data_IF_497634368962
#
_entry.id   IF_497634368962
#
_cell.length_a   1.000
_cell.length_b   1.000
_cell.length_c   1.000
_cell.angle_alpha   90.00
_cell.angle_beta   90.00
_cell.angle_gamma   90.00
#
_symmetry.space_group_name_H-M   'P 1'
#
loop_
_entity.id
_entity.type
_entity.pdbx_description
1 polymer ?
#
# COMPACT_ATOMS: atom_id res chain seq x y z
N UNK A 1 -10.14 -11.00 18.42
CA UNK A 1 -9.74 -12.71 18.16
C UNK A 1 -8.31 -13.19 18.30
N UNK A 2 -7.83 -12.19 18.85
CA UNK A 2 -6.33 -12.88 20.17
C UNK A 2 -7.14 -13.49 21.18
N UNK A 3 -8.17 -13.05 21.79
CA UNK A 3 -9.17 -13.26 23.53
C UNK A 3 -9.62 -14.58 23.02
N UNK A 4 -9.80 -15.35 21.98
CA UNK A 4 -10.66 -16.54 22.30
C UNK A 4 -10.05 -17.65 21.90
N UNK A 5 -8.81 -17.77 21.54
CA UNK A 5 -8.16 -18.73 21.30
C UNK A 5 -7.22 -19.00 22.52
N UNK A 6 -6.76 -18.09 22.80
CA UNK A 6 -6.23 -17.71 24.53
C UNK A 6 -6.67 -18.84 25.57
N UNK A 7 -8.08 -18.54 25.70
CA UNK A 7 -8.97 -18.80 27.02
C UNK A 7 -9.94 -20.34 26.66
N UNK A 8 -9.66 -20.48 25.78
CA UNK A 8 -10.17 -21.99 25.63
C UNK A 8 -8.76 -23.37 25.07
N UNK A 9 -7.48 -22.67 25.30
CA UNK A 9 -6.58 -23.80 25.20
C UNK A 9 -5.42 -23.34 26.15
N UNK A 10 -5.10 -22.36 27.09
CA UNK A 10 -4.11 -22.05 27.91
C UNK A 10 -2.96 -22.09 27.42
N UNK A 11 -2.61 -21.57 25.83
CA UNK A 11 -1.94 -21.32 25.54
C UNK A 11 -1.37 -20.16 24.96
N UNK A 12 -0.47 -19.51 25.29
CA UNK A 12 -0.11 -17.80 24.61
C UNK A 12 0.47 -18.03 23.51
N UNK A 13 -0.51 -17.77 22.28
CA UNK A 13 -0.10 -17.42 21.13
C UNK A 13 0.29 -15.78 21.20
N UNK A 14 0.96 -15.37 20.84
CA UNK A 14 1.08 -14.10 20.13
C UNK A 14 1.34 -13.90 18.70
N UNK A 15 1.18 -13.08 18.10
CA UNK A 15 0.80 -12.94 16.52
C UNK A 15 1.62 -11.82 16.49
N UNK A 16 2.51 -11.18 15.89
CA UNK A 16 3.27 -9.54 15.04
C UNK A 16 3.45 -10.27 13.68
N UNK A 17 2.90 -8.72 13.63
CA UNK A 17 3.43 -8.27 12.20
C UNK A 17 3.82 -6.49 11.72
N UNK A 18 4.85 -6.68 11.01
CA UNK A 18 5.59 -5.14 10.79
C UNK A 18 4.59 -5.05 9.63
N UNK A 19 4.02 -3.47 9.98
CA UNK A 19 3.20 -3.10 8.83
C UNK A 19 3.74 -2.42 7.70
N UNK A 20 3.09 -2.35 6.48
CA UNK A 20 3.57 -2.36 5.28
C UNK A 20 3.65 -0.59 5.00
N UNK A 21 5.07 -0.42 4.23
CA UNK A 21 5.50 1.17 3.75
C UNK A 21 5.73 1.14 2.48
N UNK A 22 4.73 1.78 1.98
CA UNK A 22 5.23 2.17 0.36
C UNK A 22 5.68 3.26 -0.20
N UNK A 23 6.98 3.59 -0.50
CA UNK A 23 7.51 4.38 -1.12
C UNK A 23 7.30 4.29 -2.74
N UNK A 24 7.01 5.35 -3.47
CA UNK A 24 6.71 5.48 -4.95
C UNK A 24 6.82 6.93 -5.62
N UNK A 25 7.85 6.64 -6.40
CA UNK A 25 7.77 7.98 -7.33
C UNK A 25 7.25 7.36 -8.89
N UNK A 26 6.56 8.22 -9.77
CA UNK A 26 5.66 7.78 -10.43
C UNK A 26 5.46 8.91 -11.59
N UNK A 27 6.41 9.48 -12.51
CA UNK A 27 6.33 10.68 -13.54
C UNK A 27 5.47 10.12 -14.20
N UNK A 28 4.57 11.12 -15.09
CA UNK A 28 3.14 10.64 -15.68
C UNK A 28 3.10 12.09 -16.48
N UNK A 29 1.95 11.86 -17.55
CA UNK A 29 1.61 12.55 -18.79
C UNK A 29 -0.05 12.93 -18.39
N UNK A 30 -0.47 14.34 -18.71
CA UNK A 30 -1.50 14.48 -18.18
C UNK A 30 -2.45 15.34 -19.36
N UNK A 31 -3.02 15.13 -19.63
CA UNK A 31 -3.63 16.19 -20.69
C UNK A 31 -4.99 16.78 -20.07
N UNK A 32 -4.80 18.35 -20.65
CA UNK A 32 -5.96 18.87 -19.58
C UNK A 32 -7.02 19.64 -21.01
N UNK A 33 -8.08 19.95 -20.86
CA UNK A 33 -9.08 19.90 -21.44
C UNK A 33 -10.03 21.28 -21.10
N UNK A 34 -10.14 22.40 -21.29
CA UNK A 34 -11.55 23.51 -20.66
C UNK A 34 -12.14 23.67 -21.82
N UNK A 35 -13.53 23.64 -21.17
CA UNK A 35 -14.97 23.71 -21.94
C UNK A 35 -15.31 24.88 -21.29
N UNK A 36 -15.60 25.86 -21.23
CA UNK A 36 -16.56 27.26 -20.70
C UNK A 36 -16.12 27.35 -19.43
N UNK A 37 -17.29 26.74 -18.67
CA UNK A 37 -16.92 26.70 -17.04
C UNK A 37 -16.59 25.30 -16.88
N UNK A 38 -16.86 23.98 -17.79
CA UNK A 38 -15.88 22.92 -17.39
C UNK A 38 -14.53 22.74 -17.94
N UNK A 39 -13.97 22.23 -16.82
CA UNK A 39 -12.28 21.59 -16.92
C UNK A 39 -12.17 20.22 -16.45
N UNK A 40 -11.44 19.36 -17.44
CA UNK A 40 -11.39 18.17 -17.03
C UNK A 40 -9.48 18.02 -17.67
N UNK A 41 -9.63 16.85 -16.70
CA UNK A 41 -7.81 16.61 -16.51
C UNK A 41 -8.26 15.00 -16.47
N UNK A 42 -6.82 14.31 -16.98
CA UNK A 42 -6.95 13.09 -17.45
C UNK A 42 -4.78 13.08 -17.66
N UNK A 43 -5.05 11.92 -16.62
CA UNK A 43 -2.75 11.77 -16.52
C UNK A 43 -3.22 10.06 -16.44
N UNK A 44 -1.51 9.88 -16.84
CA UNK A 44 -1.35 8.07 -17.04
C UNK A 44 0.11 8.49 -15.89
N UNK A 45 0.89 7.32 -15.02
CA UNK A 45 1.53 7.39 -14.51
C UNK A 45 2.44 5.69 -14.47
N UNK A 46 3.56 6.02 -14.93
CA UNK A 46 4.32 4.67 -14.46
C UNK A 46 5.80 5.25 -13.96
N UNK A 47 6.31 4.57 -12.77
CA UNK A 47 7.29 4.78 -11.82
C UNK A 47 7.66 3.11 -11.20
N UNK A 48 8.31 3.62 -10.09
CA UNK A 48 9.02 3.04 -9.32
C UNK A 48 8.36 3.10 -8.38
N UNK A 49 8.20 2.05 -7.32
CA UNK A 49 7.78 1.17 -5.96
C UNK A 49 8.98 0.38 -4.99
N UNK A 50 8.95 0.97 -3.66
CA UNK A 50 9.76 -0.05 -2.78
C UNK A 50 8.34 0.06 -1.80
N UNK A 51 8.56 -1.21 -1.26
CA UNK A 51 7.52 -1.60 -0.10
C UNK A 51 9.04 -2.62 1.09
N UNK A 52 8.75 -2.40 2.28
CA UNK A 52 9.34 -2.87 3.29
C UNK A 52 8.45 -4.60 3.32
N UNK A 53 9.64 -5.56 3.55
CA UNK A 53 9.56 -7.03 3.46
C UNK A 53 8.66 -7.43 4.52
N UNK A 54 7.22 -8.14 3.84
CA UNK A 54 6.22 -8.42 4.80
C UNK A 54 6.77 -9.49 5.96
N UNK A 55 6.31 -9.04 7.59
CA UNK A 55 6.97 -9.77 8.37
C UNK A 55 5.99 -10.15 9.30
N UNK A 56 5.61 -11.74 9.50
CA UNK A 56 5.20 -12.39 10.47
C UNK A 56 5.88 -13.30 11.00
N UNK A 57 5.40 -12.97 12.52
CA UNK A 57 6.07 -13.91 13.49
C UNK A 57 4.77 -14.50 14.39
N UNK A 58 4.71 -15.83 15.03
CA UNK A 58 3.83 -16.39 15.50
C UNK A 58 4.92 -17.22 16.60
N UNK A 59 4.64 -16.74 18.00
CA UNK A 59 5.34 -16.86 19.16
C UNK A 59 4.53 -18.01 19.93
N UNK A 60 4.55 -18.61 20.40
CA UNK A 60 4.04 -19.83 21.51
C UNK A 60 4.77 -20.01 22.54
N UNK A 61 3.96 -19.69 23.71
CA UNK A 61 4.52 -19.78 25.32
C UNK A 61 4.39 -21.25 25.75
N UNK A 62 5.14 -21.72 26.12
CA UNK A 62 4.53 -23.48 27.14
C UNK A 62 5.77 -23.57 27.96
N UNK A 63 4.87 -22.93 29.08
CA UNK A 63 6.26 -23.20 30.78
C UNK A 63 6.86 -22.33 30.60
N UNK A 64 8.78 -23.25 30.47
CA UNK A 64 9.85 -22.11 30.26
C UNK A 64 10.26 -22.54 29.07
N UNK A 65 9.53 -23.20 27.62
CA UNK A 65 9.97 -23.41 25.85
C UNK A 65 9.25 -22.31 25.66
N UNK A 66 9.74 -21.55 24.59
CA UNK A 66 9.55 -20.32 23.38
C UNK A 66 9.53 -21.16 22.26
N UNK A 67 8.63 -21.55 21.58
CA UNK A 67 8.28 -21.60 20.02
C UNK A 67 8.11 -20.51 19.30
N UNK A 68 9.15 -20.14 18.20
CA UNK A 68 8.96 -19.06 17.51
C UNK A 68 8.94 -19.71 15.75
N UNK A 69 7.86 -19.16 15.30
CA UNK A 69 7.62 -19.37 13.98
C UNK A 69 7.72 -17.59 13.08
N UNK A 70 8.98 -17.77 12.57
CA UNK A 70 9.20 -16.66 12.57
C UNK A 70 9.86 -16.49 11.04
N UNK A 71 10.28 -15.48 10.08
CA UNK A 71 11.13 -15.30 8.95
C UNK A 71 12.46 -15.53 9.37
N UNK A 72 13.39 -16.39 8.65
CA UNK A 72 14.83 -16.21 8.90
C UNK A 72 15.83 -15.50 7.93
N UNK A 73 16.41 -14.96 7.78
CA UNK A 73 17.52 -14.05 7.07
C UNK A 73 17.40 -12.26 6.57
N UNK A 74 17.71 -12.65 5.46
CA UNK A 74 17.79 -10.76 5.04
C UNK A 74 16.04 -10.65 4.57
N UNK A 75 15.99 -9.78 5.46
CA UNK A 75 14.54 -8.86 4.63
C UNK A 75 14.66 -8.02 3.94
N UNK A 76 14.95 -7.72 2.78
CA UNK A 76 14.90 -6.97 2.05
C UNK A 76 14.06 -6.28 1.16
N UNK A 77 13.80 -4.72 1.56
CA UNK A 77 12.64 -4.01 0.87
C UNK A 77 12.53 -4.48 -0.69
N UNK A 78 11.03 -5.22 -1.23
CA UNK A 78 10.98 -5.44 -2.35
C UNK A 78 10.74 -4.51 -2.91
N UNK A 79 11.09 -4.61 -4.40
CA UNK A 79 10.42 -3.02 -5.53
C UNK A 79 9.87 -4.09 -6.35
N UNK A 80 8.71 -2.77 -7.31
CA UNK A 80 8.55 -2.94 -8.35
C UNK A 80 7.80 -1.92 -9.32
N UNK A 81 7.40 -1.94 -10.42
CA UNK A 81 6.62 -1.01 -11.25
C UNK A 81 5.60 -0.73 -10.65
N UNK A 82 5.44 0.65 -10.61
CA UNK A 82 4.13 1.26 -10.02
C UNK A 82 3.50 2.00 -11.53
N UNK A 83 1.84 1.54 -11.63
CA UNK A 83 1.48 2.18 -12.61
C UNK A 83 0.22 3.08 -12.43
N UNK A 84 -1.00 3.48 -13.20
CA UNK A 84 -1.52 4.60 -12.67
C UNK A 84 -2.16 5.58 -13.76
N UNK A 85 -3.22 5.83 -13.05
CA UNK A 85 -3.91 6.96 -13.77
C UNK A 85 -4.92 8.03 -12.71
N UNK A 86 -4.90 9.16 -13.56
CA UNK A 86 -6.15 9.32 -13.08
C UNK A 86 -7.01 10.75 -13.34
N UNK A 87 -8.56 10.62 -13.47
CA UNK A 87 -9.30 11.24 -13.83
C UNK A 87 -9.95 12.50 -13.13
N UNK A 88 -9.94 13.63 -13.19
CA UNK A 88 -10.23 14.91 -12.63
C UNK A 88 -11.33 15.58 -13.45
N UNK A 89 -12.42 16.25 -12.51
CA UNK A 89 -13.61 16.73 -13.89
C UNK A 89 -14.18 17.96 -12.32
N UNK A 90 -14.25 18.95 -13.31
CA UNK A 90 -14.53 20.35 -12.34
C UNK A 90 -15.26 21.24 -12.99
N UNK A 91 -16.07 21.79 -12.15
CA UNK A 91 -17.00 23.04 -12.76
C UNK A 91 -16.50 24.12 -12.27
N UNK A 92 -16.88 25.50 -12.95
CA UNK A 92 -16.82 27.32 -12.28
C UNK A 92 -18.25 27.10 -12.01
N UNK A 93 -18.05 27.79 -10.70
CA UNK A 93 -19.72 28.79 -9.99
C UNK A 93 -19.38 29.28 -9.09
N UNK A 94 -19.63 30.36 -10.03
CA UNK A 94 -19.38 31.87 -9.82
C UNK A 94 -17.70 32.58 -9.72
N UNK A 95 -17.15 32.64 -8.48
CA UNK A 95 -15.43 32.44 -8.37
C UNK A 95 -15.39 31.45 -7.79
N UNK A 96 -15.90 30.20 -7.50
CA UNK A 96 -15.56 28.69 -6.99
C UNK A 96 -15.12 27.63 -7.95
N UNK A 97 -14.32 27.03 -7.76
CA UNK A 97 -14.26 25.62 -8.65
C UNK A 97 -14.58 24.28 -8.18
N UNK A 98 -15.55 23.79 -8.19
CA UNK A 98 -16.22 22.29 -7.72
C UNK A 98 -15.52 21.51 -8.19
N UNK A 99 -14.81 20.68 -7.87
CA UNK A 99 -14.36 19.16 -8.70
C UNK A 99 -14.20 18.08 -7.94
N UNK A 100 -14.37 16.86 -8.43
CA UNK A 100 -14.04 15.35 -8.09
C UNK A 100 -13.02 14.97 -8.96
N UNK A 101 -12.28 14.22 -8.06
CA UNK A 101 -10.84 13.68 -8.37
C UNK A 101 -11.17 12.14 -8.25
N UNK A 102 -10.66 11.35 -9.65
CA UNK A 102 -10.66 9.67 -9.10
C UNK A 102 -8.76 9.30 -9.76
N UNK A 103 -8.25 8.61 -8.85
CA UNK A 103 -6.66 7.93 -9.21
C UNK A 103 -6.84 6.81 -8.73
N UNK A 104 -6.03 6.15 -9.31
CA UNK A 104 -5.67 4.59 -9.28
C UNK A 104 -4.35 4.57 -9.60
N UNK A 105 -4.13 3.93 -8.70
CA UNK A 105 -2.37 3.32 -8.61
C UNK A 105 -2.49 1.51 -8.57
N UNK A 106 -1.23 0.78 -9.09
CA UNK A 106 -1.25 -0.62 -8.99
C UNK A 106 0.27 -0.77 -8.89
N UNK A 107 0.57 -1.73 -8.16
CA UNK A 107 1.83 -2.01 -7.72
C UNK A 107 2.28 -3.61 -7.59
N UNK A 108 2.87 -4.88 -8.12
CA UNK A 108 2.79 -5.76 -7.50
C UNK A 108 4.74 -6.40 -7.11
N UNK A 109 4.78 -6.01 -6.05
CA UNK A 109 5.95 -6.62 -5.26
C UNK A 109 6.05 -7.82 -4.74
N UNK A 110 7.02 -8.82 -5.91
CA UNK A 110 7.21 -10.17 -6.14
C UNK A 110 8.67 -10.08 -4.20
N UNK A 111 8.17 -11.12 -2.92
CA UNK A 111 8.80 -11.39 -2.23
C UNK A 111 9.11 -13.20 -1.60
N UNK A 112 10.65 -13.29 -1.25
CA UNK A 112 10.46 -14.78 -1.12
C UNK A 112 10.16 -14.86 0.58
N UNK A 113 10.00 -15.85 1.32
CA UNK A 113 9.43 -16.59 2.25
C UNK A 113 10.62 -17.48 2.93
N UNK A 114 11.27 -17.49 4.22
CA UNK A 114 12.22 -18.28 4.69
C UNK A 114 11.72 -18.57 6.31
N UNK A 115 10.60 -19.39 5.88
CA UNK A 115 10.12 -19.86 7.58
C UNK A 115 11.00 -20.65 8.51
N UNK A 116 11.22 -20.32 9.56
CA UNK A 116 11.76 -21.16 10.37
C UNK A 116 11.31 -21.49 12.09
N UNK A 117 10.93 -22.30 12.55
CA UNK A 117 10.99 -22.80 13.91
C UNK A 117 12.52 -22.78 14.43
N UNK A 118 11.77 -21.88 15.74
CA UNK A 118 12.65 -21.42 17.03
C UNK A 118 12.71 -22.26 18.18
N UNK A 119 13.06 -22.67 19.18
CA UNK A 119 14.64 -23.18 19.44
C UNK A 119 15.02 -24.92 18.46
N UNK A 120 15.73 -24.40 17.24
CA UNK A 120 16.03 -26.09 16.79
C UNK A 120 15.76 -26.36 15.37
N UNK A 121 14.50 -25.69 14.70
CA UNK A 121 13.68 -25.90 14.10
C UNK A 121 14.79 -26.28 12.28
N UNK A 122 13.99 -26.72 11.75
CA UNK A 122 14.78 -26.64 9.90
C UNK A 122 14.02 -25.56 9.69
N UNK A 123 15.04 -24.91 8.27
CA UNK A 123 14.39 -23.97 7.64
C UNK A 123 13.32 -24.94 6.62
N UNK A 124 11.96 -24.44 6.78
CA UNK A 124 10.69 -24.87 5.40
C UNK A 124 11.52 -24.19 4.15
N UNK A 125 10.23 -25.15 3.17
CA UNK A 125 10.60 -24.58 1.64
C UNK A 125 10.27 -23.18 1.43
N UNK A 126 11.32 -22.35 0.78
CA UNK A 126 11.39 -21.02 0.63
C UNK A 126 9.60 -20.97 -0.62
N UNK A 127 8.96 -20.14 -0.18
CA UNK A 127 7.95 -19.72 -0.68
C UNK A 127 7.63 -18.24 -1.24
N UNK A 128 7.75 -18.03 -2.75
CA UNK A 128 7.32 -16.69 -3.64
C UNK A 128 5.88 -16.40 -3.46
N UNK A 129 5.99 -15.63 -2.98
CA UNK A 129 4.63 -14.44 -2.99
C UNK A 129 4.66 -13.20 -3.50
N UNK A 130 3.63 -12.75 -3.71
CA UNK A 130 3.42 -11.34 -4.37
C UNK A 130 2.51 -10.25 -3.28
N UNK A 131 3.21 -8.86 -2.73
CA UNK A 131 1.93 -7.84 -2.15
C UNK A 131 1.92 -7.29 -3.29
N UNK A 132 0.32 -7.32 -3.47
CA UNK A 132 -0.24 -6.45 -4.44
C UNK A 132 -1.03 -5.39 -3.81
N UNK A 133 -0.63 -3.91 -3.86
CA UNK A 133 -0.86 -2.78 -3.82
C UNK A 133 -1.88 -2.31 -4.56
N UNK A 134 -3.10 -1.78 -4.26
CA UNK A 134 -3.85 -1.06 -5.59
C UNK A 134 -4.57 -0.09 -4.47
N UNK A 135 -4.17 1.25 -4.82
CA UNK A 135 -4.85 2.22 -3.91
C UNK A 135 -6.00 3.11 -5.05
N UNK A 136 -7.06 3.26 -5.05
CA UNK A 136 -8.09 3.86 -5.51
C UNK A 136 -8.66 5.57 -4.51
N UNK A 137 -8.20 6.27 -4.71
CA UNK A 137 -8.38 7.82 -4.44
C UNK A 137 -10.14 8.61 -5.22
N UNK A 138 -10.83 8.74 -4.06
CA UNK A 138 -11.91 9.46 -4.52
C UNK A 138 -11.53 10.93 -3.60
N UNK A 139 -11.72 12.05 -4.21
CA UNK A 139 -11.68 13.42 -3.90
C UNK A 139 -12.56 14.29 -4.47
N UNK A 140 -13.34 15.24 -3.27
CA UNK A 140 -14.03 16.47 -3.82
C UNK A 140 -12.84 17.47 -3.48
N UNK A 141 -13.30 18.25 -3.87
CA UNK A 141 -12.42 19.55 -4.32
C UNK A 141 -12.94 21.00 -4.39
N UNK A 142 -13.03 21.70 -3.32
CA UNK A 142 -13.51 23.18 -3.97
C UNK A 142 -12.45 24.40 -4.01
N UNK A 143 -11.97 25.23 -5.10
CA UNK A 143 -10.62 25.87 -5.00
C UNK A 143 -11.41 27.17 -5.41
N UNK A 144 -10.56 27.99 -4.83
CA UNK A 144 -10.73 29.36 -4.95
C UNK A 144 -9.78 30.10 -5.98
N UNK A 145 -10.15 30.13 -6.79
CA UNK A 145 -9.06 31.01 -7.93
C UNK A 145 -8.38 32.37 -7.77
N UNK A 146 -7.44 32.26 -6.71
CA UNK A 146 -7.35 33.92 -6.93
C UNK A 146 -7.13 34.66 -8.21
N UNK A 147 -8.18 35.39 -8.22
CA UNK A 147 -7.76 36.38 -9.31
C UNK A 147 -7.16 36.69 -10.20
N UNK A 148 -6.41 36.81 -11.03
CA UNK A 148 -5.49 37.38 -11.94
C UNK A 148 -4.39 36.26 -12.44
N UNK A 149 -5.24 35.99 -13.99
CA UNK A 149 -3.97 35.74 -15.12
C UNK A 149 -5.08 35.88 -16.30
N UNK A 150 -6.11 36.69 -16.61
CA UNK A 150 -6.06 37.17 -18.32
C UNK A 150 -4.78 37.68 -18.77
N UNK A 151 -4.70 36.71 -20.00
CA UNK A 151 -3.69 36.93 -20.85
C UNK A 151 -4.84 36.65 -22.19
#
# INVERSE_FOLDING_TARGET
MEDFVNDLYGLDFRFSHENNNMLSIAPGLGYFLKKGNWEYRTGIFLGYGQINYPYYEMVRVVGNETLAWAHSGSRHNSSSLTAGGNLQVSRAIGKFQLGLDVSYQRADFAYSIFPRTSPGGSQSITYEDIIKVRTLNFGLFLLYPLLGYEK
#
